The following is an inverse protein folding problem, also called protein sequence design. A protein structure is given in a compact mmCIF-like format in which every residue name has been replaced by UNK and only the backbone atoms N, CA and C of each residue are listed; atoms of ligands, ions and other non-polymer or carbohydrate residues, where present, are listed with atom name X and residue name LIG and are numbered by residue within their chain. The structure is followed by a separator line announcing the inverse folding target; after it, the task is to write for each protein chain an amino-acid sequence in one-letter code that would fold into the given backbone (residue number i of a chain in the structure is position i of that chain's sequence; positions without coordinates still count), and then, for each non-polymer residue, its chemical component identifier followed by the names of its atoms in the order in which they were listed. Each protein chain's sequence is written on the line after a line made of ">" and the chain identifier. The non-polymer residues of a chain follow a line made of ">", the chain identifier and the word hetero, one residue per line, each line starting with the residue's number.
data_IF_576991873552
#
_entry.id   IF_576991873552
#
_cell.length_a   1.000
_cell.length_b   1.000
_cell.length_c   1.000
_cell.angle_alpha   90.00
_cell.angle_beta   90.00
_cell.angle_gamma   90.00
#
_symmetry.space_group_name_H-M   'P 1'
#
loop_
_entity.id
_entity.type
_entity.pdbx_description
1 polymer ?
#
# COMPACT_ATOMS: atom_id res chain seq x y z
N UNK A 1 -15.27 -12.80 -15.04
CA UNK A 1 -15.47 -11.38 -13.79
C UNK A 1 -15.60 -11.76 -12.68
N UNK A 2 -16.84 -12.50 -12.34
CA UNK A 2 -17.06 -12.75 -10.90
C UNK A 2 -15.65 -13.74 -9.86
N UNK A 3 -15.20 -14.52 -10.71
CA UNK A 3 -14.19 -15.45 -9.93
C UNK A 3 -12.75 -14.43 -9.97
N UNK A 4 -12.81 -13.41 -10.74
CA UNK A 4 -11.66 -12.34 -9.95
C UNK A 4 -11.89 -11.35 -9.18
N UNK A 5 -13.22 -10.79 -9.04
CA UNK A 5 -13.55 -9.98 -8.25
C UNK A 5 -13.57 -10.50 -6.60
N UNK A 6 -14.26 -11.88 -6.61
CA UNK A 6 -13.94 -12.88 -5.41
C UNK A 6 -13.07 -13.10 -4.85
N UNK A 7 -11.68 -13.87 -5.24
CA UNK A 7 -9.92 -13.39 -5.83
C UNK A 7 -9.30 -12.28 -5.02
N UNK A 8 -10.06 -10.70 -5.58
CA UNK A 8 -9.46 -9.82 -4.68
C UNK A 8 -10.13 -9.63 -3.79
N UNK A 9 -11.51 -9.46 -3.64
CA UNK A 9 -12.26 -9.09 -2.23
C UNK A 9 -11.48 -10.32 -0.97
N UNK A 10 -10.78 -11.18 -1.43
CA UNK A 10 -10.73 -12.41 -0.30
C UNK A 10 -9.02 -12.08 -0.03
N UNK A 11 -8.12 -11.52 -0.97
CA UNK A 11 -7.04 -10.40 -0.53
C UNK A 11 -7.18 -9.38 0.02
N UNK A 12 -8.31 -8.76 -0.71
CA UNK A 12 -8.37 -7.37 0.33
C UNK A 12 -8.42 -7.77 1.68
N UNK A 13 -9.57 -8.27 2.08
CA UNK A 13 -10.02 -8.98 3.18
C UNK A 13 -8.87 -9.14 4.31
N UNK A 14 -8.45 -10.21 3.86
CA UNK A 14 -6.86 -10.80 4.63
C UNK A 14 -6.07 -9.79 4.82
N UNK A 15 -5.31 -9.16 4.04
CA UNK A 15 -4.75 -8.11 3.77
C UNK A 15 -4.84 -6.72 4.75
N UNK A 16 -6.08 -6.58 4.76
CA UNK A 16 -6.91 -5.72 5.88
C UNK A 16 -7.24 -6.15 7.29
N UNK A 17 -7.17 -7.16 7.42
CA UNK A 17 -7.39 -8.08 8.97
C UNK A 17 -5.94 -7.76 9.43
N UNK A 18 -4.78 -8.28 8.31
CA UNK A 18 -3.07 -7.97 8.73
C UNK A 18 -3.07 -7.09 8.96
N UNK A 19 -3.50 -6.02 8.20
CA UNK A 19 -3.08 -4.19 8.70
C UNK A 19 -3.24 -3.94 9.52
N UNK A 20 -4.83 -4.21 10.16
CA UNK A 20 -4.98 -3.50 11.27
C UNK A 20 -4.60 -4.59 12.61
N UNK A 21 -4.15 -5.45 12.32
CA UNK A 21 -3.77 -6.61 13.44
C UNK A 21 -2.09 -5.74 13.86
N UNK A 22 -1.23 -5.31 12.83
CA UNK A 22 -0.02 -4.55 13.18
C UNK A 22 -0.35 -3.32 13.61
N UNK A 23 -1.04 -2.78 13.22
CA UNK A 23 -1.43 -1.41 13.92
C UNK A 23 -1.74 -1.19 15.10
N UNK A 24 -2.65 -2.43 15.97
CA UNK A 24 -2.70 -2.53 17.09
C UNK A 24 -1.76 -3.02 17.51
N UNK A 25 -0.82 -3.79 16.78
CA UNK A 25 0.19 -4.29 17.64
C UNK A 25 1.68 -3.23 17.64
N UNK A 26 1.58 -2.24 16.88
CA UNK A 26 2.20 -1.17 16.78
C UNK A 26 1.84 -0.14 18.44
N UNK A 27 0.74 -0.13 18.10
CA UNK A 27 -0.05 0.73 19.29
C UNK A 27 -0.21 0.37 20.61
N UNK A 28 -0.36 -0.90 20.65
CA UNK A 28 -0.04 -1.84 22.17
C UNK A 28 1.60 -1.94 22.27
N UNK A 29 2.39 -1.81 21.50
CA UNK A 29 3.99 -1.80 21.70
C UNK A 29 4.50 -0.02 22.31
N UNK A 30 3.92 0.56 21.31
CA UNK A 30 4.03 2.23 21.96
C UNK A 30 3.61 2.21 23.26
N UNK A 31 2.25 1.74 23.65
CA UNK A 31 1.49 2.28 25.25
C UNK A 31 2.43 1.12 26.05
N UNK A 32 2.52 0.14 25.91
CA UNK A 32 3.69 -0.72 26.81
C UNK A 32 5.07 0.38 26.98
N UNK A 33 6.02 0.57 25.77
CA UNK A 33 7.23 1.53 26.23
C UNK A 33 6.74 2.47 26.80
N UNK A 34 5.37 3.08 26.51
CA UNK A 34 6.03 4.49 27.32
C UNK A 34 4.99 4.48 28.49
N UNK A 35 5.01 3.27 29.51
CA UNK A 35 4.59 2.81 30.74
C UNK A 35 5.87 2.96 31.59
N UNK A 36 6.99 2.59 30.62
CA UNK A 36 8.71 2.61 31.25
C UNK A 36 9.00 4.21 31.79
N UNK A 37 8.77 5.01 31.80
CA UNK A 37 8.98 6.73 31.82
C UNK A 37 10.10 6.98 30.68
N UNK A 38 10.68 6.23 29.74
CA UNK A 38 11.74 6.01 29.01
C UNK A 38 10.81 7.04 27.52
N UNK A 39 9.82 6.84 27.16
CA UNK A 39 9.05 7.46 26.14
C UNK A 39 8.04 7.86 26.57
N UNK A 40 7.49 8.67 26.49
CA UNK A 40 5.80 9.45 26.34
C UNK A 40 5.17 9.21 24.94
N UNK A 41 3.99 8.62 25.71
CA UNK A 41 3.32 8.14 24.47
C UNK A 41 3.04 9.05 23.34
N UNK A 42 3.40 8.89 21.93
CA UNK A 42 2.97 10.17 20.97
C UNK A 42 1.64 10.13 21.05
N UNK A 43 0.68 11.87 21.18
CA UNK A 43 -0.29 12.33 21.28
C UNK A 43 -0.69 12.41 19.87
N UNK A 44 -1.00 11.08 18.84
CA UNK A 44 -2.00 11.28 17.68
C UNK A 44 -3.18 11.44 17.64
N UNK A 45 -3.74 12.15 17.05
CA UNK A 45 -5.00 12.38 17.07
C UNK A 45 -6.30 11.26 16.85
N UNK A 46 -7.65 10.86 16.93
CA UNK A 46 -8.26 10.35 16.12
C UNK A 46 -8.21 10.47 14.72
N UNK A 47 -8.13 11.69 14.43
CA UNK A 47 -8.11 12.09 12.72
C UNK A 47 -6.78 11.13 11.91
N UNK A 48 -5.36 12.05 12.68
CA UNK A 48 -4.81 10.89 11.77
C UNK A 48 -4.48 9.79 12.20
N UNK A 49 -5.25 8.67 13.57
CA UNK A 49 -4.61 7.23 13.20
C UNK A 49 -6.21 6.95 12.19
N UNK A 50 -7.03 7.69 11.81
CA UNK A 50 -7.89 7.06 10.66
C UNK A 50 -7.55 7.42 9.70
N UNK A 51 -6.47 8.31 9.19
CA UNK A 51 -6.32 8.81 8.06
C UNK A 51 -5.04 7.26 8.01
N UNK A 52 -4.39 7.33 8.80
CA UNK A 52 -3.06 6.37 8.98
C UNK A 52 -3.68 4.38 8.70
N UNK A 53 -4.71 4.25 9.32
CA UNK A 53 -5.64 2.96 8.45
C UNK A 53 -5.95 2.91 7.38
N UNK A 54 -6.24 3.85 6.73
CA UNK A 54 -6.85 4.45 5.73
C UNK A 54 -5.57 4.27 4.40
N UNK A 55 -4.45 5.03 4.78
CA UNK A 55 -3.44 4.83 4.16
C UNK A 55 -2.83 3.54 4.17
N UNK A 56 -2.36 2.66 5.00
CA UNK A 56 -1.83 1.36 4.65
C UNK A 56 -3.16 0.72 3.76
N UNK A 57 -4.34 0.64 3.95
CA UNK A 57 -5.55 -0.11 3.48
C UNK A 57 -5.23 0.25 2.14
N UNK A 58 -4.93 1.62 1.55
CA UNK A 58 -4.60 1.92 -0.18
C UNK A 58 -3.50 1.73 -0.73
N UNK A 59 -2.31 1.43 0.73
CA UNK A 59 -1.35 0.77 0.05
C UNK A 59 -1.47 -0.81 -0.26
N UNK A 60 -2.05 -1.15 0.78
CA UNK A 60 -2.55 -2.71 0.65
C UNK A 60 -3.23 -3.22 -0.28
N UNK A 61 -4.28 -2.16 -0.84
CA UNK A 61 -4.53 -2.43 -2.56
C UNK A 61 -3.44 -2.36 -3.57
N UNK A 62 -2.84 -0.81 -3.87
CA UNK A 62 -2.48 -1.05 -4.39
C UNK A 62 -1.16 -1.82 -4.96
N UNK A 63 -0.56 -2.30 -3.78
CA UNK A 63 0.79 -3.45 -3.70
C UNK A 63 -0.08 -4.51 -4.41
N UNK A 64 -1.46 -4.74 -3.82
CA UNK A 64 -1.94 -6.54 -4.65
C UNK A 64 -2.56 -6.03 -6.16
N UNK A 65 -2.85 -4.99 -6.71
CA UNK A 65 -3.06 -4.80 -7.50
C UNK A 65 -1.51 -4.54 -8.67
N UNK A 66 -0.46 -3.99 -8.11
CA UNK A 66 0.49 -4.18 -9.00
C UNK A 66 1.09 -5.59 -9.15
N UNK A 67 1.23 -6.30 -7.98
CA UNK A 67 1.13 -7.72 -7.80
C UNK A 67 0.77 -8.89 -8.98
N UNK A 68 -0.73 -8.92 -8.88
CA UNK A 68 -1.49 -8.98 -9.87
C UNK A 68 -1.61 -9.10 -11.36
N UNK A 69 -1.17 -7.46 -11.59
CA UNK A 69 -0.37 -6.77 -12.69
C UNK A 69 0.54 -7.61 -12.73
N UNK A 70 0.93 -8.18 -12.10
CA UNK A 70 2.46 -8.85 -13.12
C UNK A 70 2.49 -10.20 -12.81
N UNK A 71 1.75 -10.92 -12.27
CA UNK A 71 1.55 -12.13 -12.37
C UNK A 71 0.44 -12.68 -13.31
N UNK A 72 -0.44 -11.97 -14.25
CA UNK A 72 -1.05 -12.09 -15.30
C UNK A 72 -0.39 -11.69 -16.46
N UNK A 73 0.95 -11.62 -16.22
CA UNK A 73 2.08 -11.60 -17.09
C UNK A 73 2.67 -13.03 -17.14
N UNK A 74 2.36 -13.77 -16.35
CA UNK A 74 3.31 -15.04 -16.03
C UNK A 74 2.62 -16.23 -16.94
N UNK A 75 2.89 -17.31 -17.12
CA UNK A 75 2.43 -18.16 -17.78
C UNK A 75 2.26 -19.61 -17.01
N UNK A 76 3.03 -19.47 -15.61
CA UNK A 76 2.81 -20.33 -14.51
C UNK A 76 2.76 -19.74 -13.48
N UNK A 77 2.13 -20.66 -12.21
CA UNK A 77 2.65 -20.25 -10.81
C UNK A 77 3.77 -20.18 -10.63
N UNK A 78 4.82 -20.78 -10.84
CA UNK A 78 6.29 -20.64 -10.70
C UNK A 78 7.00 -19.64 -11.38
N UNK A 79 6.85 -19.47 -12.43
CA UNK A 79 7.11 -18.08 -12.86
C UNK A 79 7.03 -16.52 -12.32
N UNK A 80 5.40 -16.24 -12.17
CA UNK A 80 4.74 -15.66 -11.57
C UNK A 80 5.80 -15.40 -10.26
N UNK A 81 6.24 -16.27 -9.36
CA UNK A 81 6.73 -16.14 -7.90
C UNK A 81 8.04 -15.79 -8.02
N UNK A 82 8.35 -16.75 -9.63
CA UNK A 82 10.12 -16.00 -9.40
C UNK A 82 10.22 -14.25 -10.58
N UNK A 83 8.91 -14.27 -10.90
CA UNK A 83 8.95 -12.70 -10.88
C UNK A 83 8.88 -11.62 -9.88
N UNK A 84 7.57 -11.78 -9.09
CA UNK A 84 7.39 -11.48 -7.87
C UNK A 84 8.67 -11.11 -6.66
N UNK A 85 9.45 -12.36 -6.44
CA UNK A 85 10.87 -11.94 -5.85
C UNK A 85 11.24 -10.76 -6.06
N UNK A 86 12.21 -10.49 -7.04
CA UNK A 86 12.73 -9.07 -7.91
C UNK A 86 11.75 -8.12 -7.47
N UNK A 87 10.35 -7.97 -7.85
CA UNK A 87 9.03 -6.84 -7.67
C UNK A 87 9.20 -6.40 -6.68
N UNK A 88 9.23 -7.20 -5.31
CA UNK A 88 9.44 -6.95 -3.89
C UNK A 88 10.80 -6.30 -3.38
N UNK A 89 11.69 -6.39 -4.09
CA UNK A 89 12.93 -6.05 -3.92
C UNK A 89 12.71 -4.06 -4.24
N UNK A 90 12.51 -4.34 -6.12
CA UNK A 90 11.75 -2.95 -6.36
C UNK A 90 11.04 -1.90 -5.43
N UNK A 91 9.87 -2.68 -4.70
CA UNK A 91 9.17 -1.85 -3.78
C UNK A 91 9.85 -1.73 -2.68
N UNK A 92 10.77 -2.43 -2.12
CA UNK A 92 11.70 -2.18 -1.13
C UNK A 92 12.40 -1.11 -1.19
N UNK A 93 12.94 -1.08 -2.29
CA UNK A 93 14.16 0.36 -2.33
C UNK A 93 13.20 1.82 -2.30
N UNK A 94 12.09 2.05 -2.84
CA UNK A 94 12.14 3.61 -2.57
C UNK A 94 11.71 3.70 -1.21
N UNK A 95 11.19 2.89 -0.27
CA UNK A 95 11.01 2.68 0.95
C UNK A 95 12.19 3.14 2.47
N UNK A 96 13.41 2.49 1.73
CA UNK A 96 14.46 2.95 2.20
C UNK A 96 14.67 4.52 1.58
N UNK A 97 14.92 5.04 0.96
CA UNK A 97 14.83 6.42 0.44
C UNK A 97 13.50 7.53 1.19
N UNK A 98 12.91 6.90 1.52
CA UNK A 98 12.06 7.50 2.23
C UNK A 98 12.69 7.59 3.82
N UNK A 99 13.50 7.32 4.26
CA UNK A 99 13.95 7.72 5.86
C UNK A 99 15.24 9.11 5.24
N UNK A 100 15.63 9.10 3.82
CA UNK A 100 16.82 10.29 3.69
C UNK A 100 15.47 11.42 3.48
N UNK A 101 14.50 11.29 3.33
CA UNK A 101 13.76 12.36 2.83
C UNK A 101 13.27 12.91 4.20
N UNK A 102 13.50 14.60 4.24
CA UNK A 102 13.39 15.22 5.49
C UNK A 102 11.70 15.47 5.57
N UNK A 103 10.80 15.52 5.82
CA UNK A 103 9.31 15.61 6.34
C UNK A 103 9.10 17.76 6.47
N UNK A 104 10.05 18.08 7.23
CA UNK A 104 10.10 19.69 6.70
C UNK A 104 10.13 20.39 5.81
N UNK A 105 9.12 21.46 5.28
CA UNK A 105 9.28 21.86 3.66
C UNK A 105 8.94 20.73 2.35
N UNK A 106 8.87 19.41 2.66
CA UNK A 106 8.91 18.62 1.69
C UNK A 106 7.62 19.17 0.92
N UNK A 107 8.09 18.87 -0.74
CA UNK A 107 6.68 19.10 -1.91
C UNK A 107 5.95 18.28 -1.84
N UNK A 108 4.68 18.52 -1.84
CA UNK A 108 3.63 17.86 -2.68
C UNK A 108 3.98 16.20 -3.57
N UNK A 109 4.97 16.74 -4.65
CA UNK A 109 5.41 15.86 -5.69
C UNK A 109 5.35 14.14 -4.97
N UNK A 110 6.22 14.51 -3.84
CA UNK A 110 6.84 12.94 -3.25
C UNK A 110 5.83 12.40 -2.80
N UNK A 111 4.57 12.63 -2.52
CA UNK A 111 3.27 12.29 -1.96
C UNK A 111 2.27 11.52 -3.69
N UNK A 112 2.65 12.07 -4.60
CA UNK A 112 1.96 11.72 -5.51
C UNK A 112 3.40 10.20 -6.05
N UNK A 113 4.33 9.95 -6.02
CA UNK A 113 5.11 8.75 -6.19
C UNK A 113 4.79 7.51 -5.47
N UNK A 114 4.10 6.19 -6.28
CA UNK A 114 3.87 5.27 -6.01
C UNK A 114 5.01 4.70 -4.58
N UNK A 115 4.10 3.76 -3.29
CA UNK A 115 5.12 3.54 -2.07
C UNK A 115 5.73 4.53 -1.47
N UNK A 116 6.34 5.43 -1.91
CA UNK A 116 6.94 6.61 -1.34
C UNK A 116 5.91 7.57 -0.64
N UNK A 117 4.73 7.80 -1.87
CA UNK A 117 3.67 8.31 -1.31
C UNK A 117 2.88 8.25 0.20
N UNK A 118 2.48 6.84 0.73
CA UNK A 118 1.91 5.85 1.53
C UNK A 118 3.31 6.08 2.65
N UNK A 119 4.37 5.71 2.53
CA UNK A 119 5.50 5.55 3.61
C UNK A 119 5.85 7.01 4.06
N UNK A 120 5.72 8.41 3.18
CA UNK A 120 6.00 9.58 3.90
C UNK A 120 4.17 9.79 4.62
N UNK A 121 3.56 9.50 4.22
CA UNK A 121 2.03 9.94 4.97
C UNK A 121 2.09 9.31 6.03
N UNK A 122 2.71 8.33 6.29
CA UNK A 122 2.43 7.08 7.87
C UNK A 122 3.19 8.25 8.28
N UNK A 123 4.90 8.86 7.85
CA UNK A 123 5.51 9.10 8.74
C UNK A 123 4.86 10.73 9.45
N UNK A 124 4.26 11.62 8.55
CA UNK A 124 3.36 12.65 8.96
C UNK A 124 2.35 12.40 9.69
N UNK A 125 1.80 11.40 9.70
CA UNK A 125 0.42 11.04 10.54
C UNK A 125 0.64 10.30 12.10
N UNK A 126 2.17 9.88 11.93
CA UNK A 126 2.45 9.45 13.32
C UNK A 126 2.84 10.44 13.80
N UNK A 127 3.57 11.16 13.69
CA UNK A 127 3.80 12.61 14.10
C UNK A 127 2.55 13.92 14.20
N UNK A 128 1.45 13.12 14.29
CA UNK A 128 0.10 13.98 14.17
C UNK A 128 0.29 15.14 13.59
N UNK A 129 1.15 15.05 12.47
CA UNK A 129 0.98 16.23 11.18
C UNK A 129 -0.01 15.67 10.23
N UNK A 130 -0.42 16.71 10.21
CA UNK A 130 -1.88 16.51 8.75
C UNK A 130 -1.91 17.78 8.28
N UNK A 131 -1.26 17.65 7.45
CA UNK A 131 -1.23 18.51 5.81
C UNK A 131 -2.30 17.93 4.90
N UNK A 132 -3.51 19.07 4.84
CA UNK A 132 -4.38 18.69 3.95
C UNK A 132 -3.92 18.19 2.29
N UNK A 133 -3.02 19.48 1.81
CA UNK A 133 -2.70 18.81 0.84
C UNK A 133 -1.80 18.08 0.51
N UNK A 134 -1.17 17.47 1.25
CA UNK A 134 -0.30 16.25 1.30
C UNK A 134 -1.18 15.06 0.78
N UNK A 135 -2.38 15.04 2.13
CA UNK A 135 -3.73 14.03 2.03
C UNK A 135 -3.82 14.12 0.82
N UNK A 136 -4.42 14.76 0.01
CA UNK A 136 -5.11 14.79 -0.97
C UNK A 136 -4.37 14.38 -2.13
N UNK A 137 -3.05 14.38 -2.37
CA UNK A 137 -2.28 14.16 -3.31
C UNK A 137 -2.22 12.31 -3.24
N UNK A 138 -1.52 11.91 -1.82
CA UNK A 138 -1.70 10.51 -1.55
C UNK A 138 -2.73 9.78 -1.62
N UNK A 139 -4.04 9.92 -1.45
CA UNK A 139 -5.26 9.48 -1.61
C UNK A 139 -5.22 9.74 -2.66
N UNK A 140 -5.49 10.29 -3.71
CA UNK A 140 -5.71 10.57 -4.73
C UNK A 140 -4.57 9.40 -5.96
N UNK A 141 -3.64 9.73 -5.47
CA UNK A 141 -2.24 9.40 -6.68
C UNK A 141 -2.57 7.60 -6.38
N UNK A 142 -2.48 6.79 -5.00
CA UNK A 142 -2.82 5.98 -4.72
C UNK A 142 -3.79 5.10 -5.17
N UNK A 143 -4.80 6.03 -5.13
CA UNK A 143 -6.47 5.67 -5.84
C UNK A 143 -5.97 4.88 -7.34
N UNK A 144 -5.70 5.91 -7.76
CA UNK A 144 -5.37 6.34 -9.38
C UNK A 144 -4.52 4.66 -10.04
N UNK A 145 -3.15 4.39 -8.69
CA UNK A 145 -2.74 3.63 -9.23
C UNK A 145 -3.09 2.58 -8.96
N UNK A 146 -3.48 2.11 -8.39
CA UNK A 146 -4.85 1.14 -7.87
C UNK A 146 -5.25 0.43 -8.83
N UNK A 147 -6.16 1.62 -8.95
CA UNK A 147 -7.56 1.17 -10.53
C UNK A 147 -6.92 1.14 -11.82
N UNK A 148 -5.50 1.98 -12.18
CA UNK A 148 -5.03 1.57 -13.11
C UNK A 148 -4.33 0.00 -13.13
N UNK A 149 -3.51 -0.18 -12.08
CA UNK A 149 -3.07 -2.05 -12.26
C UNK A 149 -4.03 -2.56 -12.53
N UNK A 150 -5.27 -2.78 -11.69
CA UNK A 150 -6.66 -3.77 -12.14
C UNK A 150 -7.12 -3.55 -13.10
N UNK A 151 -7.28 -2.56 -13.85
CA UNK A 151 -7.77 -2.09 -15.38
C UNK A 151 -6.77 -3.03 -15.97
N UNK A 152 -5.47 -2.52 -15.81
CA UNK A 152 -4.53 -3.72 -16.46
C UNK A 152 -4.55 -4.85 -16.48
N UNK A 153 -4.69 -5.59 -15.45
CA UNK A 153 -5.16 -7.07 -15.07
C UNK A 153 -6.09 -7.39 -15.74
N UNK A 154 -7.43 -6.95 -15.74
CA UNK A 154 -8.26 -6.95 -16.11
C UNK A 154 -8.48 -6.76 -17.92
N UNK A 155 -7.83 -6.20 -18.31
CA UNK A 155 -7.80 -6.35 -20.07
C UNK A 155 -6.80 -7.49 -20.51
N UNK A 156 -5.49 -7.42 -19.61
CA UNK A 156 -4.60 -9.05 -19.88
C UNK A 156 -5.44 -10.44 -19.81
N UNK A 157 -6.22 -10.70 -18.89
CA UNK A 157 -7.09 -11.59 -18.69
C UNK A 157 -8.32 -11.77 -19.57
N UNK A 158 -8.55 -10.92 -19.97
CA UNK A 158 -9.54 -10.76 -21.41
C UNK A 158 -8.93 -10.91 -22.49
N UNK A 159 -7.57 -11.12 -23.07
CA UNK A 159 -6.83 -11.05 -23.89
C UNK A 159 -6.82 -12.94 -24.19
N UNK A 160 -6.55 -13.23 -22.80
CA UNK A 160 -5.82 -14.86 -22.98
C UNK A 160 -7.05 -15.46 -22.86
N UNK A 161 -8.38 -15.13 -22.48
CA UNK A 161 -9.59 -16.37 -22.84
C UNK A 161 -9.85 -15.84 -24.24
N UNK A 162 -9.30 -15.25 -24.98
CA UNK A 162 -10.06 -15.11 -26.13
C UNK A 162 -9.08 -16.17 -27.52
N UNK A 163 -7.34 -15.81 -26.89
CA UNK A 163 -6.61 -16.55 -27.09
C UNK A 163 -6.66 -18.23 -27.82
N UNK A 164 -7.20 -18.97 -26.27
CA UNK A 164 -7.14 -19.91 -25.97
C UNK A 164 -8.74 -20.64 -26.07
N UNK A 165 -9.89 -19.49 -26.50
CA UNK A 165 -11.13 -19.93 -27.39
C UNK A 165 -11.02 -20.45 -28.73
N UNK A 166 -10.13 -20.01 -29.41
CA UNK A 166 -9.80 -20.20 -31.17
C UNK A 166 -8.57 -21.50 -31.33
N UNK A 167 -8.03 -21.99 -30.53
CA UNK A 167 -7.07 -23.39 -30.23
C UNK A 167 -7.99 -24.61 -29.79
#
# INVERSE_FOLDING_TARGET
>A
MELLLGKWLAVATITGVGVLLQVAGLLFAIGYLATSDIISAPSVSLTALVLLCLAVLLFAIMVVAFELALAMRSHSVKEAGSILGPAVLIILFPALFTQVINLDGIEAFWFAVPVVNVLLALRELLMNRIVYGHVAVWLVSSSLYAIGAAYYAARQFKREDIVTSLS
#
